data_IF_988213330187
#
_entry.id   IF_988213330187
#
_cell.length_a   1.000
_cell.length_b   1.000
_cell.length_c   1.000
_cell.angle_alpha   90.00
_cell.angle_beta   90.00
_cell.angle_gamma   90.00
#
_symmetry.space_group_name_H-M   'P 1'
#
loop_
_entity.id
_entity.type
_entity.pdbx_description
1 polymer ?
#
# COMPACT_ATOMS: atom_id res chain seq x y z
N UNK A 1 -18.64 -30.07 33.24
CA UNK A 1 -17.38 -29.70 32.35
C UNK A 1 -17.49 -29.48 31.08
N UNK A 2 -17.74 -30.31 30.27
CA UNK A 2 -18.14 -29.74 28.76
C UNK A 2 -19.57 -28.89 28.31
N UNK A 3 -20.61 -28.75 29.26
CA UNK A 3 -21.69 -27.94 29.50
C UNK A 3 -21.22 -26.19 30.22
N UNK A 4 -20.48 -26.31 30.66
CA UNK A 4 -20.06 -24.91 30.91
C UNK A 4 -19.14 -24.26 29.96
N UNK A 5 -18.56 -25.21 29.99
CA UNK A 5 -18.04 -25.01 28.40
C UNK A 5 -18.55 -24.53 26.98
N UNK A 6 -19.28 -24.91 27.13
CA UNK A 6 -20.45 -24.51 25.73
C UNK A 6 -21.24 -23.32 25.77
N UNK A 7 -21.55 -23.28 27.08
CA UNK A 7 -22.45 -22.29 27.67
C UNK A 7 -21.04 -21.08 27.53
N UNK A 8 -20.46 -21.33 28.36
CA UNK A 8 -19.51 -20.05 28.02
C UNK A 8 -18.97 -19.79 26.53
N UNK A 9 -19.16 -20.44 25.45
CA UNK A 9 -18.77 -20.17 24.21
C UNK A 9 -20.06 -19.61 23.39
N UNK A 10 -21.19 -19.81 24.16
CA UNK A 10 -22.51 -19.35 23.37
C UNK A 10 -22.87 -17.64 24.15
N UNK A 11 -22.28 -17.48 25.30
CA UNK A 11 -22.13 -16.27 25.81
C UNK A 11 -21.17 -15.55 25.31
N UNK A 12 -19.77 -15.71 24.46
CA UNK A 12 -19.12 -15.45 24.16
C UNK A 12 -19.68 -15.05 22.57
N UNK A 13 -20.12 -15.72 21.59
CA UNK A 13 -20.56 -15.90 20.38
C UNK A 13 -21.76 -14.72 20.53
N UNK A 14 -22.52 -14.92 21.44
CA UNK A 14 -23.46 -13.37 21.99
C UNK A 14 -22.91 -12.05 22.13
N UNK A 15 -21.95 -12.10 23.03
CA UNK A 15 -21.30 -10.94 23.17
C UNK A 15 -20.64 -10.26 21.70
N UNK A 16 -20.29 -11.17 20.88
CA UNK A 16 -19.56 -10.90 19.55
C UNK A 16 -21.00 -10.25 18.33
N UNK A 17 -22.39 -10.45 19.19
CA UNK A 17 -23.21 -9.76 17.99
C UNK A 17 -23.76 -11.24 17.12
N UNK A 18 -23.41 -12.20 17.55
CA UNK A 18 -23.64 -13.28 16.69
C UNK A 18 -24.99 -14.35 17.29
N UNK A 19 -26.20 -14.72 16.39
CA UNK A 19 -27.30 -15.24 17.27
C UNK A 19 -26.53 -16.82 16.57
N UNK A 20 -26.98 -17.96 17.85
CA UNK A 20 -27.17 -19.38 17.86
C UNK A 20 -27.84 -20.02 19.13
N UNK A 21 -28.63 -20.61 18.38
CA UNK A 21 -29.21 -21.44 19.42
C UNK A 21 -28.14 -22.67 20.04
N UNK A 22 -27.61 -23.70 19.66
CA UNK A 22 -26.74 -24.64 20.00
C UNK A 22 -25.57 -24.13 19.30
N UNK A 23 -24.00 -24.11 20.39
CA UNK A 23 -22.97 -24.20 19.96
C UNK A 23 -22.56 -25.86 19.60
N UNK A 24 -22.06 -25.89 18.16
CA UNK A 24 -21.80 -27.32 17.88
C UNK A 24 -20.04 -26.95 17.60
N UNK A 25 -19.15 -27.96 18.72
CA UNK A 25 -18.17 -27.87 19.32
C UNK A 25 -16.88 -29.24 18.27
N UNK A 26 -17.02 -28.82 17.23
CA UNK A 26 -16.95 -30.29 16.05
C UNK A 26 -15.46 -30.10 15.73
N UNK A 27 -14.70 -28.63 15.92
CA UNK A 27 -13.77 -27.88 15.11
C UNK A 27 -14.25 -27.56 13.41
N UNK A 28 -15.51 -27.96 13.21
CA UNK A 28 -15.68 -27.23 11.92
C UNK A 28 -16.27 -25.48 11.72
N UNK A 29 -16.23 -25.46 10.53
CA UNK A 29 -16.98 -24.36 10.14
C UNK A 29 -18.68 -24.10 10.29
N UNK A 30 -19.11 -23.56 11.16
CA UNK A 30 -20.74 -23.21 11.21
C UNK A 30 -20.95 -21.83 11.00
N UNK A 31 -21.68 -21.77 10.43
CA UNK A 31 -22.39 -20.46 10.11
C UNK A 31 -23.51 -20.29 10.84
N UNK A 32 -23.78 -18.78 11.10
CA UNK A 32 -24.93 -18.39 11.79
C UNK A 32 -25.30 -17.01 11.40
N UNK A 33 -26.37 -16.53 12.33
CA UNK A 33 -27.19 -15.26 12.03
C UNK A 33 -26.30 -14.41 12.97
N UNK A 34 -26.78 -12.80 12.73
CA UNK A 34 -26.80 -12.07 13.58
C UNK A 34 -27.58 -11.34 14.29
N UNK A 35 -27.41 -10.82 15.76
CA UNK A 35 -28.71 -10.13 16.19
C UNK A 35 -29.23 -9.38 15.45
N UNK A 36 -28.94 -8.26 14.79
CA UNK A 36 -29.94 -7.95 13.72
C UNK A 36 -30.25 -8.31 12.38
N UNK A 37 -29.91 -9.53 12.74
CA UNK A 37 -29.98 -10.39 11.33
C UNK A 37 -30.08 -12.06 11.69
N UNK A 38 -31.11 -12.40 12.53
CA UNK A 38 -30.97 -14.19 12.95
C UNK A 38 -30.75 -14.76 11.95
N UNK A 39 -31.64 -15.06 11.11
CA UNK A 39 -31.95 -15.44 9.57
C UNK A 39 -31.28 -15.73 8.38
N UNK A 40 -29.91 -14.89 8.42
CA UNK A 40 -28.80 -14.66 7.58
C UNK A 40 -27.83 -15.81 7.90
N UNK A 41 -27.40 -15.93 7.62
CA UNK A 41 -25.53 -16.46 7.60
C UNK A 41 -23.96 -15.74 7.54
N UNK A 42 -24.73 -14.55 7.83
CA UNK A 42 -23.72 -13.03 8.24
C UNK A 42 -22.52 -13.12 9.33
N UNK A 43 -22.68 -14.52 10.10
CA UNK A 43 -21.77 -14.79 11.26
C UNK A 43 -21.27 -16.25 10.52
N UNK A 44 -20.26 -16.58 11.43
CA UNK A 44 -19.42 -17.44 11.58
C UNK A 44 -18.59 -18.49 12.94
N UNK A 45 -18.25 -19.21 13.29
CA UNK A 45 -17.78 -19.36 14.33
C UNK A 45 -16.84 -21.33 14.03
N UNK A 46 -16.24 -21.44 14.62
CA UNK A 46 -15.05 -22.65 15.08
C UNK A 46 -15.39 -22.80 16.64
N UNK A 47 -15.26 -24.05 17.52
CA UNK A 47 -15.57 -24.19 18.15
C UNK A 47 -14.70 -25.92 18.84
N UNK A 48 -13.77 -26.11 19.97
CA UNK A 48 -13.13 -26.58 20.02
C UNK A 48 -13.11 -27.26 21.27
N UNK A 49 -13.46 -28.31 22.14
CA UNK A 49 -13.52 -29.09 23.19
C UNK A 49 -12.18 -29.60 24.07
N UNK A 50 -11.29 -29.43 22.83
CA UNK A 50 -9.87 -30.09 23.53
C UNK A 50 -9.40 -28.91 24.31
N UNK A 51 -8.49 -29.40 25.00
CA UNK A 51 -8.14 -28.65 25.91
C UNK A 51 -6.51 -27.70 25.50
N UNK A 52 -6.22 -26.79 25.50
CA UNK A 52 -7.39 -25.69 26.04
C UNK A 52 -8.53 -25.48 25.12
N UNK A 53 -10.05 -25.65 25.51
CA UNK A 53 -10.66 -25.51 24.88
C UNK A 53 -11.45 -23.84 24.38
N UNK A 54 -11.27 -23.87 23.09
CA UNK A 54 -11.33 -22.23 22.26
C UNK A 54 -12.63 -22.34 21.33
N UNK A 55 -12.85 -21.18 21.16
CA UNK A 55 -13.28 -20.51 20.09
C UNK A 55 -12.80 -19.57 19.14
N UNK A 56 -13.17 -19.56 18.06
CA UNK A 56 -12.91 -18.85 17.12
C UNK A 56 -13.99 -18.31 16.28
N UNK A 57 -14.61 -17.00 15.99
CA UNK A 57 -15.57 -16.31 15.64
C UNK A 57 -15.25 -15.45 14.35
N UNK A 58 -16.26 -14.98 13.81
CA UNK A 58 -16.45 -13.96 12.66
C UNK A 58 -18.02 -13.15 12.23
N UNK A 59 -18.02 -11.98 12.70
CA UNK A 59 -19.01 -11.34 12.02
C UNK A 59 -19.05 -10.35 10.96
N UNK A 60 -19.31 -10.64 10.07
CA UNK A 60 -18.92 -10.02 8.50
C UNK A 60 -19.92 -8.86 8.44
N UNK A 61 -20.30 -8.78 9.58
CA UNK A 61 -21.52 -7.05 9.43
C UNK A 61 -20.49 -5.80 9.97
N UNK A 62 -20.20 -6.18 11.02
CA UNK A 62 -19.57 -5.13 11.59
C UNK A 62 -17.89 -5.50 11.54
N UNK A 63 -17.40 -6.60 10.89
CA UNK A 63 -15.57 -6.95 10.45
C UNK A 63 -15.18 -7.34 11.76
N UNK A 64 -15.97 -7.36 12.79
CA UNK A 64 -14.77 -8.15 13.91
C UNK A 64 -14.79 -9.69 13.90
N UNK A 65 -13.59 -9.99 14.43
CA UNK A 65 -13.46 -11.63 14.51
C UNK A 65 -12.13 -11.53 15.56
N UNK A 66 -12.61 -12.74 16.39
CA UNK A 66 -12.12 -13.18 17.77
C UNK A 66 -11.61 -14.52 18.34
N UNK A 67 -11.10 -15.02 18.83
CA UNK A 67 -10.89 -16.06 19.03
C UNK A 67 -10.75 -15.81 20.98
N UNK A 68 -11.47 -16.93 21.47
CA UNK A 68 -11.57 -17.05 23.10
C UNK A 68 -11.00 -18.31 23.39
N UNK A 69 -10.63 -18.31 24.53
CA UNK A 69 -10.23 -19.24 25.27
C UNK A 69 -10.99 -19.94 26.99
N UNK A 70 -11.65 -20.89 26.56
CA UNK A 70 -11.99 -21.30 27.97
C UNK A 70 -11.20 -20.73 29.45
N UNK A 71 -9.91 -20.81 29.29
CA UNK A 71 -9.25 -20.64 30.57
C UNK A 71 -8.32 -19.22 29.70
N UNK A 72 -8.11 -18.06 30.26
CA UNK A 72 -7.18 -17.08 30.11
C UNK A 72 -5.52 -17.37 30.08
N UNK A 73 -4.98 -17.03 28.50
CA UNK A 73 -3.64 -17.56 28.35
C UNK A 73 -2.45 -17.59 29.78
N UNK A 74 -2.63 -16.77 30.73
CA UNK A 74 -2.42 -16.89 32.10
C UNK A 74 -2.11 -17.47 32.73
N UNK A 75 -3.30 -18.64 32.93
CA UNK A 75 -3.64 -19.90 33.88
C UNK A 75 -3.36 -21.27 32.82
N UNK A 76 -2.87 -21.02 31.31
CA UNK A 76 -2.71 -22.01 31.17
C UNK A 76 -1.26 -22.82 31.50
N UNK A 77 -1.06 -23.94 31.69
CA UNK A 77 0.35 -24.81 31.92
C UNK A 77 0.94 -25.14 30.87
N UNK A 78 2.21 -25.19 31.01
CA UNK A 78 3.20 -24.82 30.02
C UNK A 78 3.17 -26.07 28.73
N UNK A 79 2.84 -27.39 29.04
CA UNK A 79 2.21 -27.98 28.85
C UNK A 79 0.51 -27.89 27.34
N UNK A 80 -0.02 -26.80 28.12
CA UNK A 80 -1.66 -26.69 27.36
C UNK A 80 -1.50 -25.53 26.44
N UNK A 81 -0.38 -24.48 26.89
CA UNK A 81 0.37 -23.28 26.06
C UNK A 81 0.96 -24.42 24.44
N UNK A 82 1.41 -25.08 24.89
CA UNK A 82 2.30 -25.93 23.61
C UNK A 82 1.49 -26.75 22.70
N UNK A 83 0.25 -27.08 23.71
CA UNK A 83 -0.55 -28.06 22.79
C UNK A 83 -1.52 -27.08 21.77
N UNK A 84 -1.60 -25.82 22.78
CA UNK A 84 -2.57 -24.96 21.85
C UNK A 84 -1.55 -24.49 20.45
N UNK A 85 -0.54 -23.76 20.57
CA UNK A 85 0.32 -23.78 20.09
C UNK A 85 0.53 -24.80 18.53
N UNK A 86 0.69 -26.06 19.33
CA UNK A 86 0.97 -27.04 17.85
C UNK A 86 -0.78 -27.17 16.94
N UNK A 87 -1.64 -26.96 17.57
CA UNK A 87 -3.00 -26.91 16.86
C UNK A 87 -3.16 -25.68 16.31
N UNK A 88 -2.82 -24.86 16.78
CA UNK A 88 -2.93 -23.33 15.55
C UNK A 88 -1.73 -23.74 14.58
N UNK A 89 -0.61 -24.28 14.97
CA UNK A 89 0.05 -24.54 13.54
C UNK A 89 -0.32 -25.61 12.68
N UNK A 90 -0.90 -26.35 12.90
CA UNK A 90 -1.28 -27.65 12.24
C UNK A 90 -2.51 -26.98 11.63
N UNK A 91 -3.69 -26.18 12.50
CA UNK A 91 -4.76 -25.50 11.42
C UNK A 91 -4.22 -24.50 10.29
N UNK A 92 -3.19 -24.06 10.44
CA UNK A 92 -2.65 -22.74 9.37
C UNK A 92 -1.93 -23.58 8.02
N UNK A 93 -1.45 -24.57 8.42
CA UNK A 93 -0.84 -25.83 8.00
C UNK A 93 -1.74 -25.96 7.16
N UNK A 94 -2.63 -26.67 7.26
CA UNK A 94 -3.58 -27.58 6.74
C UNK A 94 -4.43 -26.58 5.98
N UNK A 95 -5.02 -25.17 6.08
CA UNK A 95 -5.46 -24.32 5.46
C UNK A 95 -4.34 -23.92 4.32
N UNK A 96 -3.40 -23.42 4.43
CA UNK A 96 -2.11 -23.12 3.39
C UNK A 96 -2.23 -24.26 2.49
N UNK A 97 -2.07 -26.03 2.79
CA UNK A 97 -2.17 -27.01 2.17
C UNK A 97 -3.66 -27.04 1.13
N UNK A 98 -4.37 -26.40 1.83
CA UNK A 98 -5.60 -26.61 0.84
C UNK A 98 -6.07 -25.18 -0.16
N UNK A 99 -5.38 -23.79 0.43
CA UNK A 99 -5.53 -22.59 -0.59
C UNK A 99 -4.44 -23.23 -1.37
N UNK A 100 -3.54 -23.46 -1.21
CA UNK A 100 -2.33 -24.09 -2.23
C UNK A 100 -2.95 -24.94 -3.43
N UNK A 101 -3.56 -26.01 -2.74
CA UNK A 101 -4.34 -27.16 -3.79
C UNK A 101 -4.95 -26.39 -5.03
N UNK A 102 -6.24 -25.66 -4.55
CA UNK A 102 -7.09 -24.66 -4.98
C UNK A 102 -6.53 -23.91 -6.16
N UNK A 103 -5.11 -23.01 -5.13
CA UNK A 103 -4.61 -22.62 -6.27
C UNK A 103 -3.79 -23.15 -7.75
N UNK A 104 -3.40 -24.18 -7.39
CA UNK A 104 -2.88 -25.01 -8.49
C UNK A 104 -3.91 -25.62 -9.46
N UNK A 105 -5.32 -25.98 -8.89
CA UNK A 105 -6.01 -26.62 -9.92
C UNK A 105 -6.26 -25.27 -10.96
N UNK A 106 -6.45 -24.01 -9.98
CA UNK A 106 -6.98 -22.49 -10.82
C UNK A 106 -6.00 -22.17 -11.86
N UNK A 107 -4.47 -22.95 -11.29
CA UNK A 107 -3.33 -22.17 -12.57
C UNK A 107 -3.53 -23.11 -13.75
N UNK A 108 -4.01 -24.37 -13.44
CA UNK A 108 -4.17 -25.17 -14.57
C UNK A 108 -5.09 -25.17 -15.54
N UNK A 109 -6.63 -24.67 -14.84
CA UNK A 109 -7.50 -24.01 -15.64
C UNK A 109 -7.12 -22.86 -16.34
N UNK A 110 -6.58 -22.32 -15.88
CA UNK A 110 -6.24 -20.76 -16.55
C UNK A 110 -5.24 -20.95 -17.38
N UNK A 111 -4.42 -21.91 -17.62
CA UNK A 111 -3.31 -22.24 -18.64
C UNK A 111 -4.37 -22.98 -20.07
N UNK A 112 -5.19 -24.12 -19.51
CA UNK A 112 -5.81 -24.42 -20.43
C UNK A 112 -6.83 -23.62 -21.22
N UNK A 113 -7.72 -23.16 -20.42
CA UNK A 113 -8.36 -21.70 -21.01
C UNK A 113 -7.09 -20.50 -21.79
N UNK A 114 -6.27 -20.07 -21.49
CA UNK A 114 -5.45 -19.18 -22.20
C UNK A 114 -5.23 -20.24 -23.86
N UNK A 115 -4.82 -21.59 -23.71
CA UNK A 115 -4.23 -22.28 -24.38
C UNK A 115 -5.30 -22.63 -25.55
N UNK A 116 -6.77 -22.33 -25.18
CA UNK A 116 -7.18 -22.99 -26.47
C UNK A 116 -8.13 -21.38 -26.60
N UNK A 117 -7.59 -20.24 -26.38
CA UNK A 117 -8.23 -18.87 -26.30
C UNK A 117 -7.41 -18.63 -28.19
N UNK A 118 -8.07 -17.80 -29.00
CA UNK A 118 -7.55 -17.16 -29.91
C UNK A 118 -6.37 -15.73 -29.30
N UNK A 119 -5.62 -15.51 -30.38
CA UNK A 119 -4.71 -13.68 -30.51
C UNK A 119 -6.09 -13.19 -30.00
N UNK A 120 -6.36 -12.20 -29.35
CA UNK A 120 -7.19 -11.07 -29.59
C UNK A 120 -6.77 -10.16 -30.72
N UNK A 121 -7.98 -9.19 -31.30
CA UNK A 121 -7.67 -8.00 -32.09
C UNK A 121 -8.27 -6.76 -31.99
N UNK A 122 -7.53 -6.09 -32.21
CA UNK A 122 -7.90 -4.44 -31.68
C UNK A 122 -9.60 -4.38 -31.89
N UNK A 123 -10.13 -4.68 -32.50
CA UNK A 123 -11.75 -4.89 -32.84
C UNK A 123 -12.31 -4.81 -31.65
N UNK A 124 -11.98 -5.47 -30.44
CA UNK A 124 -12.80 -5.68 -29.37
C UNK A 124 -13.16 -4.40 -28.52
N UNK A 125 -14.65 -4.04 -28.35
CA UNK A 125 -15.08 -2.82 -27.78
C UNK A 125 -14.80 -1.92 -26.39
N UNK A 126 -13.80 -2.72 -25.78
CA UNK A 126 -13.10 -2.69 -24.35
C UNK A 126 -11.88 -2.09 -25.38
N UNK A 127 -10.98 -2.60 -26.06
CA UNK A 127 -9.69 -1.66 -26.31
C UNK A 127 -10.15 -0.63 -27.22
N UNK A 128 -11.32 -0.12 -28.46
CA UNK A 128 -11.31 0.82 -29.10
C UNK A 128 -11.84 1.76 -27.78
N UNK A 129 -12.81 1.77 -26.86
CA UNK A 129 -13.21 2.24 -25.81
C UNK A 129 -11.77 3.16 -25.19
N UNK A 130 -11.18 2.34 -25.01
CA UNK A 130 -9.79 3.02 -23.98
C UNK A 130 -8.58 3.16 -25.28
N UNK A 131 -8.74 3.02 -26.59
CA UNK A 131 -7.85 3.50 -27.36
C UNK A 131 -6.43 3.02 -27.63
N UNK A 132 -6.20 1.59 -27.21
CA UNK A 132 -5.27 0.65 -26.98
C UNK A 132 -5.27 -0.30 -27.73
N UNK A 133 -3.86 -0.82 -28.44
CA UNK A 133 -3.94 -2.24 -29.11
C UNK A 133 -3.96 -3.36 -28.33
N UNK A 134 -4.54 -4.70 -28.35
CA UNK A 134 -4.32 -5.97 -27.84
C UNK A 134 -2.91 -6.54 -28.33
N UNK A 135 -2.06 -5.86 -26.96
CA UNK A 135 -0.99 -6.56 -27.39
C UNK A 135 -0.70 -7.38 -26.14
N UNK A 136 -0.36 -8.33 -26.21
CA UNK A 136 -0.12 -9.55 -25.65
C UNK A 136 -1.23 -10.46 -24.42
N UNK A 137 -2.40 -10.21 -25.72
CA UNK A 137 -3.97 -10.36 -25.13
C UNK A 137 -4.55 -11.52 -25.82
N UNK A 138 -5.26 -12.33 -25.69
CA UNK A 138 -6.32 -13.29 -25.89
C UNK A 138 -7.68 -13.14 -25.81
N UNK A 139 -7.96 -13.56 -26.61
CA UNK A 139 -9.95 -13.73 -26.70
C UNK A 139 -10.66 -14.81 -26.77
N UNK A 140 -11.36 -15.20 -25.69
CA UNK A 140 -12.24 -16.18 -25.77
C UNK A 140 -13.16 -16.72 -26.64
N UNK A 141 -14.27 -17.59 -26.91
CA UNK A 141 -15.17 -18.15 -28.11
C UNK A 141 -16.23 -17.25 -27.91
N UNK A 142 -16.41 -16.99 -26.81
CA UNK A 142 -17.68 -15.87 -25.93
C UNK A 142 -17.26 -14.80 -25.72
N UNK A 143 -15.94 -13.86 -26.81
CA UNK A 143 -15.21 -12.72 -26.97
C UNK A 143 -15.31 -11.74 -25.33
N UNK A 144 -14.79 -12.74 -24.58
CA UNK A 144 -13.99 -12.04 -23.37
C UNK A 144 -12.75 -11.69 -23.78
N UNK A 145 -11.94 -10.15 -23.37
CA UNK A 145 -10.81 -10.74 -23.71
C UNK A 145 -10.02 -11.37 -22.06
N UNK A 146 -8.80 -11.86 -22.55
CA UNK A 146 -8.04 -12.51 -21.64
C UNK A 146 -6.82 -11.40 -21.07
N UNK A 147 -6.29 -11.39 -19.60
CA UNK A 147 -5.31 -11.28 -19.63
C UNK A 147 -4.55 -11.89 -18.76
N UNK A 148 -3.02 -12.48 -18.71
CA UNK A 148 -2.59 -13.75 -18.28
C UNK A 148 -1.65 -13.17 -16.72
N UNK A 149 -2.11 -14.02 -15.62
CA UNK A 149 -1.61 -13.53 -14.27
C UNK A 149 -0.71 -14.07 -14.30
N UNK A 150 0.87 -13.34 -14.32
CA UNK A 150 2.15 -14.15 -14.02
C UNK A 150 2.28 -14.64 -12.74
N UNK A 151 3.20 -15.56 -12.31
CA UNK A 151 3.94 -15.55 -11.08
C UNK A 151 5.65 -14.95 -11.74
N UNK A 152 6.51 -14.79 -10.22
CA UNK A 152 7.81 -14.80 -10.24
C UNK A 152 8.25 -15.32 -11.62
N UNK A 153 7.92 -17.09 -11.89
CA UNK A 153 8.61 -17.73 -12.84
C UNK A 153 8.24 -17.34 -14.14
N UNK A 154 6.82 -16.53 -14.42
CA UNK A 154 7.07 -16.41 -15.69
C UNK A 154 5.29 -17.24 -15.95
N UNK A 155 4.73 -18.69 -15.17
CA UNK A 155 3.76 -19.26 -15.34
C UNK A 155 2.82 -18.89 -15.18
N UNK A 156 1.32 -18.90 -15.82
CA UNK A 156 0.12 -18.90 -15.29
C UNK A 156 -0.10 -19.25 -14.11
N UNK A 157 -0.89 -18.21 -13.28
CA UNK A 157 -1.39 -18.47 -11.64
C UNK A 157 -3.00 -17.97 -11.80
N UNK A 158 -3.37 -17.63 -12.90
CA UNK A 158 -4.89 -17.10 -12.88
C UNK A 158 -4.71 -16.13 -14.01
N UNK A 159 -6.13 -15.75 -14.36
CA UNK A 159 -6.41 -14.63 -15.30
C UNK A 159 -7.56 -13.95 -14.73
N UNK A 160 -7.39 -12.40 -15.63
CA UNK A 160 -7.96 -11.76 -15.63
C UNK A 160 -9.00 -11.64 -17.28
N UNK A 161 -10.48 -11.49 -16.53
CA UNK A 161 -11.14 -11.56 -18.09
C UNK A 161 -11.74 -9.97 -18.05
N UNK A 162 -11.51 -9.28 -19.06
CA UNK A 162 -12.51 -7.89 -19.62
C UNK A 162 -13.47 -8.54 -20.49
N UNK A 163 -14.91 -7.90 -20.37
CA UNK A 163 -15.97 -8.50 -20.82
C UNK A 163 -16.43 -7.17 -21.96
N UNK A 164 -17.11 -7.43 -23.01
CA UNK A 164 -16.77 -6.39 -24.33
C UNK A 164 -17.95 -5.25 -24.05
N UNK A 165 -18.91 -5.40 -22.81
CA UNK A 165 -19.21 -4.41 -22.57
C UNK A 165 -19.35 -4.18 -20.64
N UNK A 166 -19.99 -3.42 -20.29
CA UNK A 166 -19.64 -2.83 -18.92
C UNK A 166 -21.35 -4.07 -18.65
N UNK A 167 -21.12 -4.53 -17.12
CA UNK A 167 -22.46 -5.17 -16.53
C UNK A 167 -23.12 -3.98 -16.24
N UNK A 168 -24.47 -4.08 -15.51
CA UNK A 168 -25.31 -3.30 -15.69
C UNK A 168 -24.99 -2.99 -13.60
N UNK A 169 -23.80 -3.18 -12.96
CA UNK A 169 -23.25 -2.51 -12.27
C UNK A 169 -21.90 -1.71 -12.60
N UNK A 170 -21.60 -1.55 -13.74
CA UNK A 170 -20.69 -0.79 -14.27
C UNK A 170 -19.49 -1.46 -14.08
N UNK A 171 -19.47 -2.71 -13.67
CA UNK A 171 -17.88 -3.48 -14.29
C UNK A 171 -17.71 -4.18 -15.27
N UNK A 172 -16.50 -4.23 -16.17
CA UNK A 172 -15.94 -5.34 -17.08
C UNK A 172 -15.03 -6.01 -16.49
N UNK A 173 -14.37 -6.46 -15.53
CA UNK A 173 -13.86 -7.05 -15.19
C UNK A 173 -13.76 -7.37 -14.03
N UNK A 174 -13.23 -9.46 -14.07
CA UNK A 174 -13.11 -9.80 -13.27
C UNK A 174 -11.67 -10.83 -13.15
N UNK A 175 -11.72 -11.92 -12.36
CA UNK A 175 -10.41 -12.37 -12.32
C UNK A 175 -11.10 -14.18 -12.21
N UNK A 176 -10.40 -15.47 -12.79
CA UNK A 176 -10.21 -16.29 -12.65
C UNK A 176 -11.13 -16.97 -11.05
N UNK A 177 -12.05 -17.44 -10.77
CA UNK A 177 -12.65 -17.99 -9.55
C UNK A 177 -11.52 -18.65 -9.33
N UNK A 178 -11.09 -18.50 -7.64
CA UNK A 178 -9.82 -19.41 -7.15
C UNK A 178 -8.26 -19.18 -7.88
N UNK A 179 -8.83 -18.26 -8.33
CA UNK A 179 -6.91 -18.14 -8.76
C UNK A 179 -6.25 -17.02 -7.99
N UNK A 180 -5.08 -17.21 -7.71
CA UNK A 180 -3.73 -16.30 -7.15
C UNK A 180 -4.10 -14.98 -7.79
N UNK A 181 -4.21 -14.10 -7.29
CA UNK A 181 -3.59 -12.42 -7.69
C UNK A 181 -2.35 -12.00 -6.66
N UNK A 182 -2.62 -12.28 -5.93
CA UNK A 182 -1.97 -11.40 -5.25
C UNK A 182 -0.30 -12.06 -5.29
N UNK A 183 0.47 -10.83 -5.79
CA UNK A 183 1.79 -10.65 -5.84
C UNK A 183 2.01 -11.19 -7.67
N UNK A 184 1.14 -11.45 -8.71
CA UNK A 184 0.80 -11.64 -9.75
C UNK A 184 1.33 -10.88 -10.73
N UNK A 185 1.61 -10.35 -12.01
CA UNK A 185 1.87 -9.86 -12.45
C UNK A 185 1.15 -9.89 -13.95
N UNK A 186 1.36 -8.69 -15.02
CA UNK A 186 1.23 -8.98 -16.54
C UNK A 186 2.36 -8.43 -17.15
N UNK A 187 3.21 -8.80 -18.13
CA UNK A 187 4.29 -8.06 -18.21
C UNK A 187 4.06 -8.62 -20.31
N UNK A 188 4.09 -7.61 -21.35
CA UNK A 188 3.96 -7.50 -22.44
C UNK A 188 5.41 -7.32 -23.28
N UNK A 189 6.10 -7.95 -24.08
CA UNK A 189 6.92 -7.16 -25.34
C UNK A 189 6.46 -6.64 -26.81
N UNK A 190 7.41 -5.85 -26.68
CA UNK A 190 7.25 -5.07 -28.66
C UNK A 190 8.51 -5.04 -29.14
N UNK A 191 8.51 -5.11 -30.09
CA UNK A 191 9.98 -4.63 -30.97
C UNK A 191 10.22 -3.55 -30.64
N UNK A 192 9.16 -2.77 -30.37
CA UNK A 192 9.91 -1.44 -29.99
C UNK A 192 10.24 -0.58 -28.60
N UNK A 193 10.29 -2.11 -27.71
CA UNK A 193 10.78 -1.92 -26.45
C UNK A 193 12.08 -1.27 -26.12
N UNK A 194 12.40 -0.15 -25.43
CA UNK A 194 13.46 0.33 -25.03
C UNK A 194 14.41 -0.27 -23.77
N UNK A 195 15.53 -1.40 -24.06
CA UNK A 195 15.66 -2.24 -23.06
C UNK A 195 16.47 -1.34 -22.01
N UNK A 196 16.96 -0.64 -22.04
CA UNK A 196 17.60 0.03 -20.84
C UNK A 196 17.14 0.99 -20.52
N UNK A 197 15.84 1.38 -20.82
CA UNK A 197 14.82 2.47 -20.08
C UNK A 197 13.93 1.82 -18.45
N UNK A 198 14.07 2.95 -17.71
CA UNK A 198 12.96 2.51 -16.63
C UNK A 198 11.84 1.07 -16.46
N UNK A 199 11.61 0.65 -15.66
CA UNK A 199 10.90 0.01 -15.24
C UNK A 199 9.46 0.40 -14.80
N UNK A 200 8.11 0.24 -16.00
CA UNK A 200 7.12 1.37 -15.58
C UNK A 200 6.08 0.29 -14.79
N UNK A 201 5.44 0.55 -13.56
CA UNK A 201 4.75 -0.58 -12.84
C UNK A 201 3.17 0.46 -12.88
N UNK A 202 2.33 -0.10 -13.11
CA UNK A 202 0.82 0.63 -12.77
C UNK A 202 -0.47 -0.41 -12.86
N UNK A 203 -1.77 0.01 -12.46
CA UNK A 203 -2.76 -1.02 -11.73
C UNK A 203 -3.28 -1.96 -12.80
N UNK A 204 -3.40 -0.89 -14.30
CA UNK A 204 -4.62 -1.56 -15.69
C UNK A 204 -3.90 -1.96 -16.51
N UNK A 205 -4.45 -2.68 -17.47
CA UNK A 205 -3.80 -3.22 -18.60
C UNK A 205 -3.91 -1.53 -19.91
N UNK A 206 -4.60 -1.14 -20.03
CA UNK A 206 -5.08 0.30 -20.81
C UNK A 206 -4.23 1.38 -20.56
N UNK A 207 -4.10 1.58 -18.77
CA UNK A 207 -2.95 2.50 -18.94
C UNK A 207 -1.62 2.11 -18.96
N UNK A 208 -0.81 0.72 -18.58
CA UNK A 208 -0.10 0.01 -18.58
C UNK A 208 0.39 0.64 -20.36
N UNK A 209 -0.49 0.26 -21.51
CA UNK A 209 -0.26 0.10 -23.21
C UNK A 209 -0.13 1.70 -23.61
N UNK A 210 -1.12 2.79 -22.73
CA UNK A 210 -0.61 3.76 -22.88
C UNK A 210 0.64 4.75 -22.55
N UNK A 211 1.37 4.49 -21.69
CA UNK A 211 1.99 4.40 -20.62
C UNK A 211 3.90 3.98 -21.70
N UNK A 212 3.49 2.64 -21.94
CA UNK A 212 4.29 2.15 -22.95
C UNK A 212 4.20 2.66 -24.74
N UNK A 213 3.54 3.24 -25.03
CA UNK A 213 2.91 3.63 -26.40
C UNK A 213 3.66 5.35 -26.16
N UNK A 214 3.43 5.75 -25.03
CA UNK A 214 4.40 7.27 -24.62
C UNK A 214 5.77 7.24 -24.53
N UNK A 215 6.41 5.95 -23.79
CA UNK A 215 7.67 6.17 -23.52
C UNK A 215 8.69 5.51 -24.17
N UNK A 216 8.15 3.83 -24.70
CA UNK A 216 8.61 3.08 -25.47
C UNK A 216 9.20 2.21 -24.01
N UNK A 217 9.28 2.43 -22.55
CA UNK A 217 9.74 1.81 -22.22
C UNK A 217 8.82 0.77 -21.25
N UNK A 218 9.04 -0.43 -20.62
CA UNK A 218 9.01 -1.72 -20.25
C UNK A 218 8.08 -1.27 -19.21
N UNK A 219 6.99 -2.67 -19.31
CA UNK A 219 6.17 -1.60 -18.18
C UNK A 219 5.63 -2.99 -17.36
N UNK A 220 4.81 -3.00 -16.56
CA UNK A 220 4.56 -4.20 -15.76
C UNK A 220 3.09 -3.67 -14.95
N UNK A 221 1.64 -4.42 -15.53
CA UNK A 221 0.21 -4.65 -14.74
C UNK A 221 0.17 -5.29 -13.43
N UNK A 222 -0.42 -4.23 -12.33
CA UNK A 222 -0.23 -5.02 -11.13
C UNK A 222 -1.63 -5.53 -10.84
N UNK A 223 -2.81 -5.38 -11.79
CA UNK A 223 -4.06 -5.68 -11.74
C UNK A 223 -5.00 -4.82 -10.59
N UNK A 224 -4.15 -4.19 -9.51
CA UNK A 224 -4.95 -3.45 -8.66
C UNK A 224 -4.26 -2.48 -7.72
N UNK A 225 -4.44 -1.45 -6.92
CA UNK A 225 -3.49 -0.65 -5.84
C UNK A 225 -2.80 -1.90 -4.69
N UNK A 226 -3.46 -2.59 -4.59
CA UNK A 226 -3.65 -3.68 -3.17
C UNK A 226 -1.86 -4.16 -3.83
N UNK A 227 -1.95 -4.56 -4.81
CA UNK A 227 -0.94 -5.56 -5.52
C UNK A 227 0.69 -4.66 -5.91
N UNK A 228 0.49 -3.44 -6.06
CA UNK A 228 1.57 -3.06 -6.29
C UNK A 228 3.16 -2.76 -5.57
N UNK A 229 2.19 -3.05 -4.26
CA UNK A 229 3.97 -3.16 -3.68
C UNK A 229 4.31 -4.54 -3.55
N UNK A 230 3.74 -5.56 -3.60
CA UNK A 230 4.22 -6.83 -4.24
C UNK A 230 4.98 -7.15 -5.56
N UNK A 231 4.32 -6.62 -6.22
CA UNK A 231 5.06 -6.65 -7.83
C UNK A 231 6.42 -5.53 -7.95
N UNK A 232 6.14 -4.38 -7.27
CA UNK A 232 7.35 -3.16 -7.35
C UNK A 232 8.69 -4.12 -6.41
N UNK A 233 8.39 -4.95 -5.51
CA UNK A 233 9.03 -5.72 -4.57
C UNK A 233 9.92 -6.95 -5.70
N UNK A 234 8.83 -7.55 -6.70
CA UNK A 234 9.17 -8.53 -6.74
C UNK A 234 9.96 -8.31 -8.60
N UNK A 235 9.70 -6.93 -8.69
CA UNK A 235 10.74 -6.38 -10.16
C UNK A 235 11.98 -6.05 -9.44
N UNK A 236 11.89 -4.93 -8.29
CA UNK A 236 13.62 -4.78 -7.79
C UNK A 236 14.45 -6.40 -7.68
N UNK A 237 13.87 -7.10 -7.05
CA UNK A 237 14.96 -8.43 -6.66
C UNK A 237 14.93 -8.74 -8.35
N UNK A 238 14.06 -8.81 -9.00
CA UNK A 238 14.39 -9.01 -10.38
C UNK A 238 15.38 -8.31 -11.24
N UNK A 239 15.10 -6.67 -11.19
CA UNK A 239 16.02 -6.02 -11.89
C UNK A 239 16.61 -4.73 -11.25
N UNK A 240 17.78 -5.48 -10.18
CA UNK A 240 18.33 -4.51 -9.20
C UNK A 240 18.92 -3.78 -9.30
N UNK A 241 19.40 -3.22 -10.18
CA UNK A 241 19.80 -1.74 -11.35
C UNK A 241 19.26 -1.38 -11.93
N UNK A 242 17.66 -1.67 -12.24
CA UNK A 242 16.77 -0.70 -13.06
C UNK A 242 16.67 0.32 -12.20
N UNK A 243 15.89 1.44 -12.88
CA UNK A 243 15.06 2.46 -12.66
C UNK A 243 13.56 1.84 -12.11
N UNK A 244 12.84 2.24 -11.55
CA UNK A 244 11.66 1.72 -11.45
C UNK A 244 10.74 2.52 -11.08
N UNK A 245 9.76 2.87 -11.78
CA UNK A 245 8.75 4.10 -11.52
C UNK A 245 7.50 3.56 -11.52
N UNK A 246 6.52 3.80 -10.33
CA UNK A 246 5.41 3.79 -10.17
C UNK A 246 4.48 4.70 -10.21
N UNK A 247 3.49 4.45 -11.77
CA UNK A 247 2.49 5.05 -12.67
C UNK A 247 1.04 4.83 -11.63
N UNK A 248 0.88 6.00 -10.47
CA UNK A 248 0.01 6.29 -10.17
C UNK A 248 -1.32 6.71 -10.21
N UNK A 249 -2.42 6.25 -10.55
CA UNK A 249 -3.81 6.41 -10.79
C UNK A 249 -4.42 7.73 -9.69
N UNK A 250 -4.80 8.36 -9.90
CA UNK A 250 -5.30 9.63 -9.03
C UNK A 250 -6.72 10.26 -9.11
N UNK A 251 -7.23 9.11 -8.45
CA UNK A 251 -9.04 9.17 -8.33
C UNK A 251 -8.79 10.28 -7.18
N UNK A 252 -9.12 11.56 -7.28
CA UNK A 252 -9.54 12.42 -5.96
C UNK A 252 -11.13 12.38 -5.98
N UNK A 253 -11.95 11.60 -6.48
CA UNK A 253 -13.41 11.41 -5.73
C UNK A 253 -13.34 10.32 -4.74
N UNK A 254 -12.82 9.00 -4.83
CA UNK A 254 -12.35 8.62 -4.29
C UNK A 254 -11.36 8.86 -2.86
N UNK A 255 -12.47 8.32 -1.59
CA UNK A 255 -11.95 9.41 -0.32
C UNK A 255 -10.49 8.33 0.46
N UNK A 256 -9.63 9.27 0.30
CA UNK A 256 -7.83 8.54 0.98
C UNK A 256 -7.30 8.11 -0.12
N UNK A 257 -7.67 8.41 -1.88
CA UNK A 257 -7.13 8.47 -2.96
C UNK A 257 -6.29 6.94 -3.26
N UNK A 258 -6.47 5.98 -3.10
CA UNK A 258 -6.05 4.97 -2.79
C UNK A 258 -4.96 4.17 -3.96
N UNK A 259 -4.93 4.38 -5.56
CA UNK A 259 -4.12 4.59 -6.00
C UNK A 259 -2.98 5.69 -6.10
N UNK A 260 -2.90 6.49 -5.98
CA UNK A 260 -1.67 7.03 -5.29
C UNK A 260 -1.07 7.04 -4.40
N UNK A 261 -1.65 6.29 -2.95
CA UNK A 261 -1.35 5.78 -1.35
C UNK A 261 -0.73 4.55 -1.89
N UNK A 262 -0.87 3.89 -2.74
CA UNK A 262 -0.80 2.49 -2.46
C UNK A 262 0.45 2.22 -3.84
N UNK A 263 0.47 3.31 -4.18
CA UNK A 263 1.86 3.30 -5.64
C UNK A 263 2.72 4.41 -5.00
N UNK A 264 2.56 5.13 -3.84
CA UNK A 264 3.79 6.18 -3.03
C UNK A 264 4.23 4.82 -2.27
N UNK A 265 3.64 4.38 -1.52
CA UNK A 265 4.34 3.09 -0.43
C UNK A 265 5.08 1.85 -1.07
N UNK A 266 4.65 1.11 -2.60
CA UNK A 266 5.37 0.49 -3.35
C UNK A 266 6.29 1.36 -3.72
N UNK A 267 6.56 2.67 -4.30
CA UNK A 267 7.51 3.44 -4.78
C UNK A 267 8.62 3.41 -3.53
N UNK A 268 8.11 3.55 -2.55
CA UNK A 268 9.53 3.69 -1.18
C UNK A 268 9.86 2.58 -0.89
N UNK A 269 9.18 1.04 -1.05
CA UNK A 269 9.68 0.11 -0.85
C UNK A 269 10.72 -0.71 -1.57
N UNK A 270 11.15 0.37 -2.84
CA UNK A 270 11.93 -0.39 -3.68
C UNK A 270 12.75 0.70 -4.27
N UNK A 271 13.04 1.72 -3.70
CA UNK A 271 14.12 3.00 -4.01
C UNK A 271 13.30 3.59 -5.30
N UNK A 272 12.28 3.20 -5.75
CA UNK A 272 11.75 3.85 -7.00
C UNK A 272 10.98 5.02 -6.78
N UNK A 273 10.30 6.01 -8.14
CA UNK A 273 10.08 6.65 -8.16
C UNK A 273 8.19 7.06 -8.31
N UNK A 274 7.89 8.09 -8.09
CA UNK A 274 6.40 8.03 -8.77
C UNK A 274 5.84 9.18 -9.60
N UNK A 275 5.44 8.70 -10.51
CA UNK A 275 4.21 9.35 -11.14
C UNK A 275 2.89 9.42 -10.90
N UNK A 276 2.52 10.55 -10.95
CA UNK A 276 1.11 10.51 -10.55
C UNK A 276 0.36 11.05 -11.68
N UNK A 277 -0.90 10.69 -12.30
CA UNK A 277 -1.50 10.94 -13.37
C UNK A 277 -2.06 12.85 -12.56
N UNK A 278 -1.81 13.55 -13.47
CA UNK A 278 -2.44 14.85 -12.92
C UNK A 278 -3.91 14.88 -13.00
N UNK A 279 -4.45 15.74 -11.99
CA UNK A 279 -5.95 15.86 -12.42
C UNK A 279 -6.47 16.94 -13.28
N UNK A 280 -7.23 16.23 -14.35
CA UNK A 280 -7.27 17.73 -15.22
C UNK A 280 -8.72 17.69 -15.72
N UNK A 281 -9.65 18.85 -15.17
CA UNK A 281 -11.07 19.47 -15.39
C UNK A 281 -11.54 18.45 -14.61
N UNK A 282 -11.43 17.58 -14.13
CA UNK A 282 -11.98 16.78 -12.87
C UNK A 282 -12.39 15.35 -13.95
N UNK A 283 -11.56 15.36 -14.67
CA UNK A 283 -12.01 14.03 -15.65
C UNK A 283 -11.12 12.74 -15.75
N UNK A 284 -9.51 13.00 -15.68
CA UNK A 284 -8.52 12.22 -15.54
C UNK A 284 -8.05 11.35 -14.51
N UNK A 285 -8.85 10.56 -14.65
CA UNK A 285 -8.20 9.54 -13.68
C UNK A 285 -6.29 8.54 -13.44
N UNK A 286 -6.55 8.50 -14.66
CA UNK A 286 -5.61 7.52 -15.00
C UNK A 286 -4.44 7.94 -16.14
N UNK A 287 -3.59 7.18 -16.49
CA UNK A 287 -2.34 7.93 -17.66
C UNK A 287 -3.08 7.16 -18.94
N UNK A 288 -4.47 6.25 -18.92
CA UNK A 288 -4.96 5.94 -20.32
C UNK A 288 -5.95 6.88 -20.76
N UNK A 289 -6.70 7.90 -19.59
CA UNK A 289 -7.89 9.27 -19.74
C UNK A 289 -6.82 10.23 -20.20
N UNK A 290 -5.59 10.42 -19.50
CA UNK A 290 -4.33 11.41 -19.83
C UNK A 290 -4.11 11.46 -21.48
N UNK A 291 -3.95 10.40 -21.89
CA UNK A 291 -3.48 9.77 -22.96
C UNK A 291 -4.93 10.03 -23.85
N UNK A 292 -6.10 9.61 -24.00
CA UNK A 292 -7.37 10.44 -24.61
C UNK A 292 -7.77 11.44 -24.56
N UNK A 293 -7.45 12.06 -23.69
CA UNK A 293 -7.68 13.41 -22.78
C UNK A 293 -7.04 14.34 -23.82
N UNK A 294 -5.74 13.91 -24.13
CA UNK A 294 -4.54 15.23 -23.99
C UNK A 294 -4.04 14.23 -25.40
N UNK A 295 -2.33 13.50 -25.12
CA UNK A 295 -1.72 12.60 -25.88
C UNK A 295 -0.93 11.87 -25.45
N UNK A 296 0.03 10.90 -25.89
CA UNK A 296 1.10 10.57 -25.07
C UNK A 296 1.99 11.53 -25.03
N UNK A 297 2.77 12.48 -25.35
CA UNK A 297 3.45 13.28 -25.12
C UNK A 297 3.07 14.13 -23.58
N UNK A 298 1.96 14.08 -23.70
CA UNK A 298 1.36 14.85 -22.18
C UNK A 298 1.94 13.61 -21.21
N UNK A 299 1.44 12.55 -21.54
CA UNK A 299 1.84 11.29 -20.74
C UNK A 299 3.12 11.04 -20.58
N UNK A 300 3.97 11.30 -21.34
CA UNK A 300 5.48 11.40 -21.46
C UNK A 300 5.77 11.79 -20.80
N UNK A 301 5.67 13.43 -20.54
CA UNK A 301 5.69 14.71 -20.22
C UNK A 301 5.86 14.16 -18.22
N UNK A 302 4.76 13.33 -18.00
CA UNK A 302 4.57 13.42 -16.91
C UNK A 302 5.35 11.96 -16.41
N UNK A 303 6.13 11.02 -16.99
CA UNK A 303 6.94 10.11 -16.24
C UNK A 303 8.56 10.77 -16.27
N UNK A 304 8.57 11.68 -17.37
CA UNK A 304 9.98 12.01 -17.36
C UNK A 304 10.43 12.87 -15.90
N UNK A 305 8.76 13.69 -15.65
CA UNK A 305 8.84 14.39 -14.02
C UNK A 305 9.18 13.36 -13.00
N UNK A 306 9.06 12.18 -13.34
CA UNK A 306 8.64 11.30 -12.00
C UNK A 306 9.51 11.56 -11.24
N UNK A 307 9.35 11.54 -9.53
CA UNK A 307 10.14 11.65 -8.75
C UNK A 307 10.36 10.39 -7.35
N UNK A 308 11.51 10.49 -6.69
CA UNK A 308 11.50 9.65 -5.26
C UNK A 308 10.58 10.27 -4.91
N UNK A 309 10.07 9.49 -3.90
CA UNK A 309 8.92 10.44 -2.54
C UNK A 309 10.05 11.08 -1.49
N UNK A 310 11.02 10.64 -1.21
CA UNK A 310 12.04 11.67 -0.80
C UNK A 310 11.91 13.24 -0.73
N UNK A 311 11.26 13.53 -1.69
CA UNK A 311 11.04 15.01 -2.24
C UNK A 311 9.61 15.07 -1.87
N UNK A 312 8.50 14.55 -1.02
CA UNK A 312 7.20 14.84 -1.16
C UNK A 312 6.72 14.30 0.03
N UNK A 313 7.35 15.10 1.16
CA UNK A 313 6.67 15.50 2.46
C UNK A 313 5.28 16.31 2.45
N UNK A 314 3.97 16.00 2.49
CA UNK A 314 2.59 16.62 2.38
C UNK A 314 2.72 17.93 3.15
N UNK A 315 2.84 18.78 2.42
CA UNK A 315 2.74 20.30 3.26
C UNK A 315 1.57 20.73 3.87
N UNK A 316 1.39 20.90 5.10
CA UNK A 316 0.39 21.59 6.09
C UNK A 316 -0.68 22.34 4.98
N UNK A 317 -1.57 22.59 4.96
CA UNK A 317 -2.42 24.01 4.56
C UNK A 317 -1.93 25.47 5.09
N UNK A 318 -1.96 26.02 4.24
CA UNK A 318 -0.91 27.13 4.34
C UNK A 318 0.45 26.91 4.70
N UNK A 319 0.72 26.38 4.20
CA UNK A 319 2.28 25.95 4.13
C UNK A 319 3.28 26.13 3.29
N UNK A 320 3.81 26.11 2.34
CA UNK A 320 5.28 25.88 1.39
C UNK A 320 6.44 26.02 1.45
N UNK A 321 7.30 25.37 0.82
CA UNK A 321 8.40 25.21 0.47
C UNK A 321 9.18 25.25 -0.48
N UNK A 322 9.70 26.58 -0.81
CA UNK A 322 10.41 27.18 -2.02
C UNK A 322 11.89 25.83 -2.07
N UNK A 323 12.45 24.99 -2.73
CA UNK A 323 13.67 24.76 -2.10
C UNK A 323 15.34 25.19 -2.89
N UNK A 324 15.00 25.72 -4.30
CA UNK A 324 16.09 26.90 -4.75
C UNK A 324 15.42 28.27 -5.30
N UNK A 325 16.96 28.55 -5.60
CA UNK A 325 16.60 29.84 -6.04
C UNK A 325 16.52 31.38 -5.31
N UNK A 326 16.75 32.37 -5.80
CA UNK A 326 16.48 33.36 -4.76
C UNK A 326 15.39 33.36 -3.52
N UNK A 327 14.44 33.07 -3.32
CA UNK A 327 13.06 32.66 -3.17
C UNK A 327 12.95 31.56 -2.24
N UNK A 328 14.18 30.71 -1.75
CA UNK A 328 14.61 29.16 -1.55
C UNK A 328 14.30 29.75 0.02
N UNK A 329 13.55 29.13 0.73
CA UNK A 329 12.76 29.04 2.14
C UNK A 329 11.57 28.24 2.50
N UNK A 330 10.83 28.48 4.09
CA UNK A 330 9.80 27.82 3.79
C UNK A 330 8.88 29.04 4.45
N UNK A 331 8.05 28.88 3.97
CA UNK A 331 7.01 30.24 4.38
C UNK A 331 5.58 29.28 5.06
N UNK A 332 5.12 30.61 5.47
CA UNK A 332 3.09 30.38 5.34
C UNK A 332 2.64 31.10 4.93
N UNK A 333 1.65 31.03 4.26
CA UNK A 333 0.31 32.17 3.71
C UNK A 333 -0.35 32.54 4.38
N UNK A 334 -0.74 33.77 5.08
CA UNK A 334 -1.45 34.09 6.18
C UNK A 334 -2.90 34.91 5.24
N UNK A 335 -3.94 35.08 5.52
CA UNK A 335 -4.98 35.46 5.00
C UNK A 335 -5.31 36.88 5.41
N UNK A 336 -4.93 37.70 5.47
CA UNK A 336 -5.74 38.88 6.28
C UNK A 336 -7.25 39.30 6.17
N UNK A 337 -7.40 39.91 6.69
CA UNK A 337 -9.42 40.34 7.25
C UNK A 337 -9.74 41.30 5.55
N UNK A 338 -8.95 41.84 5.36
CA UNK A 338 -9.29 42.15 4.00
C UNK A 338 -9.61 40.97 2.92
N UNK A 339 -8.68 40.22 2.96
CA UNK A 339 -9.46 38.88 2.35
C UNK A 339 -8.00 38.51 0.77
N UNK A 340 -7.19 39.66 1.18
CA UNK A 340 -5.49 39.84 1.00
C UNK A 340 -4.56 38.54 1.40
N UNK A 341 -3.94 37.18 0.84
CA UNK A 341 -3.00 36.69 1.37
C UNK A 341 -1.86 37.62 1.33
N UNK A 342 -0.97 36.77 2.38
CA UNK A 342 0.40 37.47 2.72
C UNK A 342 1.24 36.36 3.11
N UNK A 343 2.96 36.24 2.18
CA UNK A 343 3.42 34.78 2.57
C UNK A 343 4.46 35.44 3.48
N UNK A 344 4.61 34.85 4.45
CA UNK A 344 5.46 34.88 5.22
C UNK A 344 6.30 33.81 5.91
N UNK A 345 7.77 34.22 5.48
CA UNK A 345 9.24 33.38 5.52
C UNK A 345 9.45 32.85 6.59
N UNK A 346 9.97 31.67 7.00
CA UNK A 346 10.09 31.37 8.16
C UNK A 346 11.40 30.90 8.15
N UNK A 347 12.12 30.75 7.51
CA UNK A 347 13.67 30.73 7.24
C UNK A 347 14.17 30.07 5.86
N UNK A 348 15.24 29.53 6.11
CA UNK A 348 15.74 28.89 5.05
C UNK A 348 14.93 27.90 4.73
N UNK A 349 14.77 26.87 3.38
CA UNK A 349 14.42 25.35 2.89
C UNK A 349 14.97 24.44 4.23
N UNK A 350 13.85 24.15 5.10
CA UNK A 350 13.51 22.71 6.20
C UNK A 350 13.00 21.13 5.95
N UNK A 351 13.39 20.28 5.25
CA UNK A 351 12.65 19.44 5.11
C UNK A 351 12.90 18.60 6.05
N UNK A 352 11.28 18.27 5.81
CA UNK A 352 10.89 17.20 6.97
C UNK A 352 10.94 15.79 6.35
N UNK A 353 11.84 14.90 6.49
CA UNK A 353 12.23 13.88 5.56
C UNK A 353 11.45 12.23 6.32
N UNK A 354 10.99 12.04 7.51
CA UNK A 354 10.32 11.54 7.92
C UNK A 354 9.57 11.68 9.66
N UNK A 355 8.62 10.86 9.83
CA UNK A 355 8.13 10.29 11.20
C UNK A 355 9.51 9.91 11.71
N UNK A 356 9.70 9.86 12.87
CA UNK A 356 11.32 9.13 13.83
C UNK A 356 10.18 8.59 14.68
N UNK A 357 10.83 7.41 15.43
CA UNK A 357 10.67 6.92 16.73
C UNK A 357 11.82 6.07 17.38
N UNK A 358 11.78 5.88 18.60
CA UNK A 358 12.60 5.06 19.18
C UNK A 358 12.79 3.18 18.99
N UNK A 359 13.55 3.04 19.33
CA UNK A 359 13.48 1.69 19.28
C UNK A 359 12.47 0.47 19.69
N UNK A 360 11.69 0.99 21.06
CA UNK A 360 10.74 0.32 21.87
C UNK A 360 9.50 0.94 21.13
N UNK A 361 9.67 1.71 19.91
CA UNK A 361 8.51 2.34 19.26
C UNK A 361 7.53 3.39 19.75
N UNK A 362 8.52 4.10 20.84
CA UNK A 362 8.06 5.22 21.52
C UNK A 362 9.13 6.15 21.09
N UNK A 363 8.99 7.69 22.00
CA UNK A 363 9.70 8.92 21.54
C UNK A 363 9.41 9.17 20.07
N UNK A 364 8.19 9.69 19.84
CA UNK A 364 8.20 9.78 18.52
C UNK A 364 8.97 11.32 18.13
N UNK A 365 9.34 11.35 17.04
CA UNK A 365 10.12 12.92 16.45
C UNK A 365 9.83 12.80 15.02
N UNK A 366 10.80 13.90 14.59
CA UNK A 366 10.24 14.29 13.11
C UNK A 366 12.42 14.40 12.55
N UNK A 367 12.78 13.25 12.14
CA UNK A 367 13.51 13.48 10.62
C UNK A 367 13.51 14.86 9.86
N UNK A 368 14.63 15.92 10.45
CA UNK A 368 15.02 17.17 9.65
C UNK A 368 15.95 16.95 9.23
N UNK A 369 15.81 17.84 7.73
CA UNK A 369 17.50 17.96 6.55
C UNK A 369 17.39 19.35 6.74
N UNK A 370 18.29 19.84 6.93
CA UNK A 370 18.77 21.18 6.15
C UNK A 370 19.93 21.36 5.39
N UNK A 371 20.29 22.91 4.66
CA UNK A 371 21.65 23.33 4.19
C UNK A 371 22.21 24.10 4.73
N UNK A 372 23.41 24.32 5.48
CA UNK A 372 23.64 25.57 6.22
C UNK A 372 24.85 26.12 4.97
N UNK A 373 25.01 27.81 5.78
CA UNK A 373 25.35 28.85 4.62
C UNK A 373 26.84 28.39 4.32
N UNK A 374 27.52 27.43 4.26
CA UNK A 374 28.70 27.15 3.77
C UNK A 374 28.57 25.53 2.76
N UNK A 375 27.20 25.42 3.22
CA UNK A 375 26.40 24.16 1.59
C UNK A 375 26.79 23.05 2.53
N UNK A 376 26.99 22.77 3.81
CA UNK A 376 27.00 21.89 4.27
C UNK A 376 25.41 20.97 4.79
N UNK A 377 25.72 19.95 4.34
CA UNK A 377 23.83 18.97 4.80
C UNK A 377 23.64 18.92 6.50
N UNK A 378 22.65 19.12 7.12
CA UNK A 378 22.66 18.90 8.67
C UNK A 378 21.40 17.93 8.29
N UNK A 379 21.04 16.88 9.69
CA UNK A 379 20.14 15.93 9.52
C UNK A 379 20.21 16.13 11.22
N UNK A 380 18.93 16.12 11.76
CA UNK A 380 18.45 15.82 12.92
C UNK A 380 16.54 15.13 13.38
N UNK A 381 17.40 14.14 14.13
CA UNK A 381 16.20 13.23 14.79
C UNK A 381 15.79 14.44 15.86
N UNK A 382 14.61 15.45 15.66
CA UNK A 382 13.99 15.87 16.31
C UNK A 382 12.69 15.36 17.04
N UNK A 383 13.14 15.36 18.91
CA UNK A 383 11.67 14.74 19.47
C UNK A 383 10.52 15.83 19.45
N UNK A 384 9.23 15.08 18.92
CA UNK A 384 8.64 16.18 19.19
C UNK A 384 7.47 16.72 20.57
N UNK A 385 7.95 16.01 21.66
CA UNK A 385 7.92 16.61 22.72
C UNK A 385 8.37 17.54 22.87
N UNK A 386 9.67 17.80 22.22
CA UNK A 386 10.67 19.54 22.61
C UNK A 386 9.36 20.86 22.21
N UNK A 387 8.71 20.66 21.08
CA UNK A 387 7.43 21.47 20.65
C UNK A 387 6.72 21.77 21.47
N UNK A 388 6.29 21.03 22.33
CA UNK A 388 5.26 20.75 23.46
C UNK A 388 6.00 21.46 24.93
N UNK A 389 6.91 21.12 25.28
CA UNK A 389 7.80 21.59 26.50
C UNK A 389 8.66 23.11 26.89
N UNK A 390 7.85 23.17 27.91
CA UNK A 390 8.13 25.04 28.20
C UNK A 390 9.81 24.53 28.32
N UNK A 391 10.54 25.79 27.99
CA UNK A 391 11.91 25.92 27.91
C UNK A 391 12.86 25.68 27.17
N UNK A 392 12.10 24.44 26.48
CA UNK A 392 12.93 23.63 25.08
C UNK A 392 13.55 24.32 24.22
N UNK A 393 15.19 23.89 23.67
CA UNK A 393 15.53 25.63 23.05
C UNK A 393 15.81 24.49 21.80
N UNK A 394 14.54 24.33 21.29
CA UNK A 394 14.89 22.96 19.81
C UNK A 394 15.00 24.16 18.76
N UNK A 395 14.92 25.57 18.64
CA UNK A 395 15.27 26.73 17.85
C UNK A 395 16.29 27.22 17.54
N UNK A 396 17.26 26.96 18.92
CA UNK A 396 18.71 27.00 19.57
C UNK A 396 18.75 26.12 18.43
N UNK A 397 19.34 24.82 18.70
CA UNK A 397 19.56 23.84 18.29
C UNK A 397 19.44 23.74 16.84
N UNK A 398 18.69 23.95 15.79
CA UNK A 398 18.27 24.75 14.42
C UNK A 398 19.69 25.51 14.25
N UNK A 399 19.45 27.25 14.64
CA UNK A 399 20.01 27.88 14.60
C UNK A 399 21.74 27.56 14.43
N UNK A 400 22.11 26.93 15.87
CA UNK A 400 23.33 26.18 15.88
C UNK A 400 24.16 25.32 14.87
N UNK A 401 23.07 24.51 13.99
CA UNK A 401 23.51 23.93 13.12
C UNK A 401 23.40 24.80 11.61
N UNK A 402 23.30 26.17 11.96
CA UNK A 402 23.17 26.94 10.95
C UNK A 402 21.94 27.42 9.92
N UNK A 403 20.56 26.54 10.84
CA UNK A 403 19.33 27.17 10.00
C UNK A 403 19.01 28.39 10.80
N UNK A 404 19.33 29.60 10.01
CA UNK A 404 18.94 30.97 10.28
C UNK A 404 17.29 31.44 10.19
N UNK A 405 16.67 31.18 10.88
CA UNK A 405 15.14 31.10 10.49
C UNK A 405 15.01 32.69 11.31
N UNK A 406 13.37 32.60 10.75
CA UNK A 406 13.46 34.61 11.61
C UNK A 406 12.91 34.14 13.24
N UNK A 407 13.40 34.50 14.13
CA UNK A 407 12.46 34.55 15.52
C UNK A 407 11.37 34.78 15.62
N UNK A 408 10.99 36.16 14.96
CA UNK A 408 9.17 36.37 15.37
C UNK A 408 8.33 35.40 14.77
N UNK A 409 8.97 34.12 14.25
CA UNK A 409 8.24 33.27 13.26
C UNK A 409 7.98 31.89 14.02
N UNK A 410 9.16 31.84 15.06
CA UNK A 410 8.94 30.83 16.15
C UNK A 410 7.84 30.22 16.64
N UNK A 411 6.45 30.66 16.81
CA UNK A 411 5.54 29.74 16.89
C UNK A 411 5.06 29.82 15.35
N UNK A 412 5.08 30.20 14.26
CA UNK A 412 4.32 29.50 12.67
C UNK A 412 5.53 28.68 12.29
N UNK A 413 6.49 28.36 12.62
CA UNK A 413 7.37 26.91 12.52
C UNK A 413 7.27 26.02 13.94
N UNK A 414 7.08 26.04 14.59
CA UNK A 414 6.47 25.23 16.03
C UNK A 414 4.53 25.19 15.39
N UNK A 415 3.90 25.73 14.81
CA UNK A 415 2.75 24.97 14.33
C UNK A 415 3.14 24.37 13.04
N UNK A 416 3.89 24.73 12.12
CA UNK A 416 4.47 23.76 10.75
C UNK A 416 4.51 22.09 11.41
N UNK A 417 5.66 22.08 12.23
CA UNK A 417 6.35 21.19 13.06
C UNK A 417 5.73 20.14 13.77
N UNK A 418 4.38 20.84 14.23
CA UNK A 418 3.56 19.94 14.78
C UNK A 418 1.95 18.96 14.37
N UNK A 419 2.07 20.16 12.70
CA UNK A 419 1.40 19.61 12.13
C UNK A 419 1.55 18.79 10.57
N UNK A 420 2.76 18.80 10.25
CA UNK A 420 3.75 18.50 8.94
C UNK A 420 3.89 16.70 9.71
N UNK A 421 3.50 15.89 8.83
CA UNK A 421 2.79 14.30 9.46
C UNK A 421 3.39 13.64 7.39
N UNK A 422 4.68 13.37 7.44
CA UNK A 422 5.34 12.88 6.62
C UNK A 422 5.25 11.26 6.76
N UNK A 423 4.71 10.61 5.23
CA UNK A 423 4.72 9.40 5.71
C UNK A 423 5.51 8.30 5.99
N UNK A 424 6.95 8.48 5.26
CA UNK A 424 8.03 7.53 5.80
C UNK A 424 7.82 7.92 7.38
N UNK A 425 8.53 6.17 8.23
CA UNK A 425 8.45 6.11 9.18
C UNK A 425 9.98 5.74 9.20
N UNK A 426 10.71 6.15 10.46
CA UNK A 426 12.45 6.08 10.53
C UNK A 426 12.48 5.72 12.01
N UNK A 427 13.02 4.69 12.41
CA UNK A 427 13.45 3.55 13.47
C UNK A 427 14.87 4.57 13.79
N UNK A 428 14.80 5.34 15.32
CA UNK A 428 16.20 5.51 15.93
C UNK A 428 17.08 4.65 16.58
N UNK A 429 18.13 4.09 16.43
CA UNK A 429 18.85 3.87 17.77
C UNK A 429 19.25 4.09 18.30
N UNK A 430 19.96 4.02 19.58
CA UNK A 430 21.25 4.68 19.99
C UNK A 430 22.71 4.38 20.28
N UNK A 431 22.38 3.18 19.51
CA UNK A 431 23.69 2.27 19.37
C UNK A 431 23.50 1.64 18.33
N UNK A 432 24.74 0.96 17.47
CA UNK A 432 25.53 0.14 16.92
C UNK A 432 25.39 -1.22 17.51
N UNK A 433 24.84 -2.56 16.31
CA UNK A 433 24.52 -3.70 16.73
C UNK A 433 23.03 -4.52 16.44
N UNK A 434 22.55 -5.39 16.93
CA UNK A 434 21.20 -6.33 16.43
C UNK A 434 20.10 -5.01 17.09
N UNK A 435 19.07 -5.05 16.20
CA UNK A 435 17.81 -4.59 17.10
C UNK A 435 16.63 -5.07 16.23
N UNK A 436 16.06 -6.23 16.30
CA UNK A 436 15.24 -7.12 16.11
C UNK A 436 15.58 -8.02 14.60
N UNK A 437 15.29 -7.70 13.51
CA UNK A 437 16.02 -8.31 12.06
C UNK A 437 16.70 -7.68 11.47
N UNK A 438 17.39 -6.45 12.15
CA UNK A 438 18.80 -5.36 11.44
C UNK A 438 19.65 -5.77 12.21
N UNK A 439 20.91 -5.46 11.55
CA UNK A 439 21.97 -4.92 12.16
C UNK A 439 22.62 -3.83 11.21
N UNK A 440 22.84 -2.37 12.64
CA UNK A 440 23.16 -1.31 12.42
C UNK A 440 24.60 -1.07 12.64
N UNK A 441 25.14 -0.42 11.94
CA UNK A 441 26.37 0.52 11.64
C UNK A 441 26.33 1.75 11.43
N UNK A 442 27.28 2.45 11.67
CA UNK A 442 27.16 3.89 11.77
C UNK A 442 26.89 4.33 10.58
N UNK A 443 26.98 3.68 9.34
CA UNK A 443 26.86 4.47 7.97
C UNK A 443 25.65 3.74 7.29
N UNK A 444 25.59 2.03 7.84
CA UNK A 444 25.06 1.41 7.01
C UNK A 444 24.29 0.29 7.95
N UNK A 445 22.77 -0.08 7.37
CA UNK A 445 22.12 -1.02 8.09
C UNK A 445 21.94 -2.52 7.25
N UNK A 446 22.17 -3.57 7.78
CA UNK A 446 22.03 -5.07 6.89
C UNK A 446 20.51 -5.32 7.84
N UNK A 447 19.71 -5.97 6.71
CA UNK A 447 18.76 -6.72 6.85
C UNK A 447 17.83 -5.90 6.49
N UNK A 448 16.01 -6.44 6.27
CA UNK A 448 14.77 -5.84 6.29
C UNK A 448 14.38 -5.55 7.29
N UNK A 449 13.73 -4.43 7.13
CA UNK A 449 12.71 -3.79 7.81
C UNK A 449 11.26 -3.03 7.26
N UNK A 450 10.21 -3.10 7.63
CA UNK A 450 9.59 -2.66 7.45
C UNK A 450 9.53 -0.77 7.72
N UNK A 451 10.30 -0.54 8.02
CA UNK A 451 10.52 0.92 8.42
C UNK A 451 12.13 1.11 8.01
N UNK A 452 12.49 2.30 7.61
CA UNK A 452 13.73 2.91 7.60
C UNK A 452 14.45 2.71 8.55
N UNK A 453 15.92 2.66 9.01
CA UNK A 453 16.32 2.55 10.38
C UNK A 453 17.86 3.81 10.11
#
# INVERSE_FOLDING_TARGET
MSADILHSFAECLRAAGLEIEVVQADGLLHRCGTADRPHRRDGAYKAFLDTPASIWWKNWRTGDEGTWTYKPEKELTAAERDALRERIRAIKAHKETEQNRRWQAAAKLAASIWNCSRNAGDDHPYLQRKGVPAIGLRRTKDGRLIIPVLNQSGRIQSLQFILPEQTAEGTDKFFLKGGRTAGGFFSFSTEDRKKDGPLLIAEGYATAISLHLATGYACLVAFNAGNLKAVAVMARERYAKREIILCADNDTETQGNPGKKMASLAAQAVGGKLAVCPVHEGKATDFNDLHRLRSLEAVRAVVEKARKRDDDCPMPEGFFLVKEGRRAGLYKLETKSDGDSQEIRLGPPLLVKGMTRGADGNEWGLMLEWIDPDGNRHAWAMPVEMLFRQGSDWYSILASGGWFGNPSTRSKLAAFLSTVRPLRRIRCVLRTGWHESVYVLPDTVYGVTEEDT
#
